data_IF_886879860512
#
_entry.id   IF_886879860512
#
_cell.length_a   1.000
_cell.length_b   1.000
_cell.length_c   1.000
_cell.angle_alpha   90.00
_cell.angle_beta   90.00
_cell.angle_gamma   90.00
#
_symmetry.space_group_name_H-M   'P 1'
#
loop_
_entity.id
_entity.type
_entity.pdbx_description
1 polymer ?
#
# COMPACT_ATOMS: atom_id res chain seq x y z
N UNK A 1 -12.71 -32.31 -19.78
CA UNK A 1 -13.19 -32.66 -20.96
C UNK A 1 -14.32 -33.49 -20.49
N UNK A 2 -16.10 -33.73 -20.07
CA UNK A 2 -16.55 -33.74 -21.40
C UNK A 2 -17.38 -34.94 -21.44
N UNK A 3 -18.16 -34.87 -20.67
CA UNK A 3 -19.28 -35.74 -21.47
C UNK A 3 -19.75 -35.68 -23.14
N UNK A 4 -19.34 -36.63 -23.66
CA UNK A 4 -19.59 -36.24 -24.82
C UNK A 4 -21.33 -36.38 -25.38
N UNK A 5 -21.93 -36.76 -24.75
CA UNK A 5 -23.54 -36.89 -24.32
C UNK A 5 -24.36 -35.78 -23.93
N UNK A 6 -23.36 -34.10 -23.64
CA UNK A 6 -23.84 -33.13 -23.35
C UNK A 6 -24.73 -32.51 -24.43
N UNK A 7 -25.85 -32.80 -23.94
CA UNK A 7 -26.57 -32.60 -25.31
C UNK A 7 -26.81 -31.07 -25.61
N UNK A 8 -26.12 -29.86 -24.86
CA UNK A 8 -25.97 -28.52 -24.68
C UNK A 8 -24.83 -28.49 -25.70
N UNK A 9 -23.37 -29.06 -25.83
CA UNK A 9 -21.91 -28.84 -26.69
C UNK A 9 -22.75 -28.43 -28.08
N UNK A 10 -23.48 -28.92 -28.80
CA UNK A 10 -23.74 -28.24 -29.96
C UNK A 10 -23.91 -26.66 -30.23
N UNK A 11 -24.70 -26.57 -29.08
CA UNK A 11 -25.13 -24.95 -28.80
C UNK A 11 -23.99 -24.09 -28.44
N UNK A 12 -23.33 -24.55 -27.47
CA UNK A 12 -21.45 -23.80 -27.12
C UNK A 12 -20.63 -23.82 -28.56
N UNK A 13 -20.87 -24.90 -29.26
CA UNK A 13 -19.97 -24.86 -30.38
C UNK A 13 -20.22 -23.93 -31.37
N UNK A 14 -21.58 -23.94 -31.31
CA UNK A 14 -22.57 -22.96 -31.96
C UNK A 14 -22.10 -21.46 -31.83
N UNK A 15 -22.27 -21.19 -30.61
CA UNK A 15 -21.40 -20.14 -29.61
C UNK A 15 -20.08 -19.30 -29.76
N UNK A 16 -19.23 -20.37 -30.35
CA UNK A 16 -17.90 -20.26 -29.96
C UNK A 16 -17.42 -20.74 -29.00
N UNK A 17 -18.17 -21.16 -27.89
CA UNK A 17 -17.76 -21.60 -26.94
C UNK A 17 -17.03 -22.59 -26.69
N UNK A 18 -16.24 -23.12 -26.09
CA UNK A 18 -15.41 -24.46 -25.99
C UNK A 18 -16.13 -24.84 -24.19
N UNK A 19 -16.55 -25.52 -24.21
CA UNK A 19 -17.29 -25.62 -23.26
C UNK A 19 -16.48 -26.76 -22.20
N UNK A 20 -15.84 -26.13 -21.11
CA UNK A 20 -15.43 -26.82 -20.19
C UNK A 20 -16.09 -28.21 -19.21
N UNK A 21 -16.21 -28.90 -18.97
CA UNK A 21 -16.58 -30.11 -17.79
C UNK A 21 -16.26 -29.71 -16.92
N UNK A 22 -16.97 -30.44 -15.23
CA UNK A 22 -16.83 -29.90 -14.10
C UNK A 22 -15.22 -29.70 -13.67
N UNK A 23 -15.00 -28.75 -13.25
CA UNK A 23 -13.96 -28.37 -12.39
C UNK A 23 -13.86 -29.52 -11.45
N UNK A 24 -12.52 -30.41 -11.60
CA UNK A 24 -12.62 -31.67 -10.90
C UNK A 24 -11.68 -31.24 -9.58
N UNK A 25 -10.82 -30.49 -9.95
CA UNK A 25 -9.69 -30.20 -9.17
C UNK A 25 -9.05 -28.55 -9.78
N UNK A 26 -8.69 -27.57 -8.78
CA UNK A 26 -7.84 -26.71 -8.92
C UNK A 26 -6.25 -26.81 -8.88
N UNK A 27 -5.34 -27.19 -9.05
CA UNK A 27 -3.99 -26.67 -8.99
C UNK A 27 -3.34 -25.34 -8.43
N UNK A 28 -3.15 -25.22 -7.13
CA UNK A 28 -2.48 -23.53 -7.21
C UNK A 28 -1.13 -23.96 -6.17
N UNK A 29 -0.39 -24.11 -7.17
CA UNK A 29 0.97 -24.20 -6.48
C UNK A 29 2.25 -22.77 -6.41
N UNK A 30 2.98 -22.88 -5.74
CA UNK A 30 4.00 -21.32 -5.79
C UNK A 30 5.24 -21.67 -7.73
N UNK A 31 4.85 -20.83 -8.11
CA UNK A 31 5.98 -20.65 -9.33
C UNK A 31 6.50 -19.21 -9.47
N UNK A 32 7.85 -19.58 -10.16
CA UNK A 32 8.57 -18.25 -9.77
C UNK A 32 7.64 -17.31 -11.37
N UNK A 33 7.55 -15.83 -10.76
CA UNK A 33 7.14 -15.41 -11.46
C UNK A 33 8.24 -14.28 -12.31
N UNK A 34 8.12 -13.66 -13.31
CA UNK A 34 8.95 -13.13 -14.10
C UNK A 34 9.53 -11.76 -13.43
N UNK A 35 10.48 -11.15 -13.98
CA UNK A 35 11.56 -10.26 -13.30
C UNK A 35 10.39 -9.14 -13.58
N UNK A 36 10.72 -8.79 -11.66
CA UNK A 36 9.90 -7.56 -11.28
C UNK A 36 11.25 -6.12 -11.23
N UNK A 37 11.17 -5.34 -12.06
CA UNK A 37 12.23 -4.12 -12.10
C UNK A 37 11.40 -2.69 -11.16
N UNK A 38 12.48 -2.71 -10.57
CA UNK A 38 12.08 -1.63 -9.18
C UNK A 38 12.88 -0.51 -9.67
N UNK A 39 12.82 1.33 -9.34
CA UNK A 39 13.94 1.67 -9.83
C UNK A 39 12.93 3.31 -8.85
N UNK A 40 14.36 4.05 -8.59
CA UNK A 40 13.79 4.48 -7.69
C UNK A 40 14.60 5.66 -6.78
N UNK A 41 14.57 6.67 -5.88
CA UNK A 41 15.16 7.45 -4.95
C UNK A 41 14.88 7.45 -3.99
N UNK A 42 16.16 7.53 -2.92
CA UNK A 42 15.52 7.35 -1.41
C UNK A 42 16.83 9.02 -1.22
N UNK A 43 16.24 9.83 -0.86
CA UNK A 43 16.61 10.82 -0.41
C UNK A 43 16.36 11.46 1.40
N UNK A 44 17.89 11.17 2.03
CA UNK A 44 17.60 11.34 3.75
C UNK A 44 18.40 12.45 4.04
N UNK A 45 17.63 13.74 4.94
CA UNK A 45 17.94 14.61 5.38
C UNK A 45 18.39 14.44 6.96
N UNK A 46 19.42 14.01 7.82
CA UNK A 46 19.03 14.43 9.29
C UNK A 46 20.11 15.89 9.66
N UNK A 47 19.50 16.67 10.76
CA UNK A 47 20.13 17.77 11.19
C UNK A 47 19.92 17.78 12.64
N UNK A 48 20.99 17.68 13.34
CA UNK A 48 20.96 17.76 14.99
C UNK A 48 21.50 19.47 14.60
N UNK A 49 20.53 19.89 16.37
CA UNK A 49 21.22 21.33 16.71
C UNK A 49 20.98 21.81 18.05
N UNK A 50 22.01 21.77 18.62
CA UNK A 50 21.92 22.35 19.84
C UNK A 50 21.60 24.24 20.19
N UNK A 51 20.74 24.31 20.69
CA UNK A 51 20.46 25.61 20.86
C UNK A 51 20.11 26.04 22.57
N UNK A 52 20.25 27.29 22.97
CA UNK A 52 20.06 27.58 24.24
C UNK A 52 18.47 27.47 24.98
N UNK A 53 17.40 26.78 23.78
CA UNK A 53 16.04 27.03 23.95
C UNK A 53 16.12 25.01 24.06
N UNK A 54 16.99 24.29 24.09
CA UNK A 54 17.02 22.39 23.97
C UNK A 54 17.72 22.23 22.49
N UNK A 55 18.21 20.96 22.69
CA UNK A 55 18.54 20.27 21.45
C UNK A 55 17.41 19.57 20.21
N UNK A 56 17.59 20.33 19.31
CA UNK A 56 16.60 19.44 17.93
C UNK A 56 17.20 18.69 16.80
N UNK A 57 16.50 17.80 17.15
CA UNK A 57 16.82 16.31 16.07
C UNK A 57 15.75 16.43 14.83
N UNK A 58 16.20 16.83 13.83
CA UNK A 58 15.13 16.36 12.61
C UNK A 58 15.45 15.83 11.64
N UNK A 59 14.34 14.95 11.17
CA UNK A 59 14.71 13.84 10.11
C UNK A 59 13.58 14.21 8.85
N UNK A 60 14.14 14.07 7.87
CA UNK A 60 13.40 14.00 6.47
C UNK A 60 13.64 13.12 5.65
N UNK A 61 12.66 12.23 5.21
CA UNK A 61 12.68 10.89 4.60
C UNK A 61 11.80 10.86 3.82
N UNK A 62 12.42 10.59 2.22
CA UNK A 62 11.52 10.35 0.84
C UNK A 62 12.09 9.17 -0.10
N UNK A 63 10.84 9.07 -0.27
CA UNK A 63 10.67 7.69 -1.21
C UNK A 63 10.43 8.43 -2.32
N UNK A 64 10.91 8.35 -4.17
CA UNK A 64 10.33 8.28 -4.73
C UNK A 64 10.36 6.77 -6.04
N UNK A 65 9.94 6.22 -6.69
CA UNK A 65 9.60 5.20 -7.47
C UNK A 65 9.74 6.17 -9.21
N UNK A 66 10.00 5.64 -9.43
CA UNK A 66 10.37 6.17 -11.10
C UNK A 66 9.78 5.00 -12.00
N UNK A 67 9.96 3.48 -11.47
CA UNK A 67 9.67 2.75 -12.20
C UNK A 67 9.12 1.26 -11.22
N UNK A 68 7.93 0.95 -11.44
CA UNK A 68 7.49 -0.16 -11.21
C UNK A 68 6.94 -1.50 -11.68
N UNK A 69 7.43 -2.14 -12.45
CA UNK A 69 7.32 -3.00 -13.53
C UNK A 69 7.45 -4.36 -13.23
N UNK A 70 6.21 -5.21 -13.71
CA UNK A 70 6.30 -6.90 -13.71
C UNK A 70 6.36 -7.21 -14.94
N UNK A 71 7.21 -8.10 -15.47
CA UNK A 71 7.31 -8.65 -16.80
C UNK A 71 6.11 -10.03 -16.68
N UNK A 72 5.89 -10.17 -17.96
CA UNK A 72 4.62 -11.19 -18.13
C UNK A 72 4.88 -11.90 -19.17
N UNK A 73 6.41 -12.41 -19.54
CA UNK A 73 6.71 -12.75 -20.91
C UNK A 73 6.54 -14.75 -20.69
N UNK A 74 6.38 -15.01 -19.57
CA UNK A 74 6.61 -16.66 -19.23
C UNK A 74 5.47 -17.25 -18.48
N UNK A 75 5.43 -18.52 -18.65
CA UNK A 75 4.19 -19.35 -17.96
C UNK A 75 2.69 -18.72 -18.22
N UNK A 76 1.95 -18.56 -17.66
CA UNK A 76 0.59 -18.47 -17.20
C UNK A 76 0.19 -17.26 -18.00
N UNK A 77 1.25 -15.81 -17.46
CA UNK A 77 0.98 -14.58 -18.27
C UNK A 77 1.06 -14.82 -19.54
N UNK A 78 1.94 -15.03 -19.97
CA UNK A 78 2.51 -15.46 -21.34
C UNK A 78 1.29 -15.94 -22.51
N UNK A 79 0.44 -16.88 -21.87
CA UNK A 79 -0.57 -18.09 -22.15
C UNK A 79 -1.60 -17.11 -22.26
N UNK A 80 -1.98 -16.68 -21.24
CA UNK A 80 -3.48 -15.07 -21.25
C UNK A 80 -3.14 -14.50 -22.02
N UNK A 81 -1.49 -13.44 -22.16
CA UNK A 81 -1.70 -12.66 -23.61
C UNK A 81 -1.68 -13.18 -24.73
N UNK A 82 -1.24 -14.13 -24.78
CA UNK A 82 -1.69 -14.46 -26.40
C UNK A 82 -3.04 -14.80 -26.90
N UNK A 83 -3.94 -15.48 -25.53
CA UNK A 83 -4.99 -15.56 -25.45
C UNK A 83 -6.09 -14.08 -25.82
N UNK A 84 -5.19 -13.60 -25.63
CA UNK A 84 -6.23 -11.93 -25.24
C UNK A 84 -5.75 -10.98 -26.44
N UNK A 85 -4.06 -11.25 -27.35
CA UNK A 85 -4.46 -11.12 -28.75
C UNK A 85 -4.80 -11.79 -29.79
N UNK A 86 -5.15 -13.17 -29.66
CA UNK A 86 -5.61 -13.53 -30.73
C UNK A 86 -7.01 -14.18 -30.58
N UNK A 87 -8.05 -13.66 -29.51
CA UNK A 87 -9.56 -14.25 -29.20
C UNK A 87 -10.20 -13.17 -28.60
N UNK A 88 -10.77 -12.45 -29.38
CA UNK A 88 -11.75 -11.30 -28.83
C UNK A 88 -13.00 -12.03 -28.01
N UNK A 89 -12.95 -13.04 -27.67
CA UNK A 89 -13.82 -14.10 -26.77
C UNK A 89 -13.53 -13.44 -25.15
N UNK A 90 -12.18 -13.71 -25.39
CA UNK A 90 -11.38 -13.49 -23.86
C UNK A 90 -10.70 -12.01 -23.61
N UNK A 91 -11.64 -10.89 -24.06
CA UNK A 91 -10.94 -9.25 -24.27
C UNK A 91 -11.56 -8.80 -22.67
N UNK A 92 -12.10 -9.56 -21.49
CA UNK A 92 -12.55 -9.29 -20.73
C UNK A 92 -11.51 -9.62 -19.92
N UNK A 93 -10.79 -10.39 -19.69
CA UNK A 93 -9.82 -11.04 -18.96
C UNK A 93 -8.04 -9.84 -18.56
N UNK A 94 -8.21 -9.43 -17.34
CA UNK A 94 -7.25 -8.49 -16.88
C UNK A 94 -6.04 -9.51 -16.66
N UNK A 95 -4.82 -9.31 -17.35
CA UNK A 95 -3.36 -9.60 -16.56
C UNK A 95 -2.90 -8.68 -15.12
N UNK A 96 -3.90 -9.30 -14.21
CA UNK A 96 -3.34 -8.45 -13.06
C UNK A 96 -1.83 -8.64 -12.80
N UNK A 97 -1.72 -7.63 -11.82
CA UNK A 97 0.00 -7.85 -11.09
C UNK A 97 1.31 -7.36 -12.75
N UNK A 98 0.87 -7.86 -13.78
CA UNK A 98 1.91 -7.44 -14.66
C UNK A 98 1.81 -6.18 -15.64
N UNK A 99 2.76 -5.74 -16.51
CA UNK A 99 3.16 -4.82 -16.93
C UNK A 99 3.26 -3.41 -15.70
N UNK A 100 3.46 -2.48 -16.05
CA UNK A 100 3.46 -0.99 -15.44
C UNK A 100 2.36 -1.30 -13.85
N UNK A 101 3.15 -1.31 -12.87
CA UNK A 101 2.47 -1.43 -11.82
C UNK A 101 2.53 0.04 -11.15
N UNK A 102 3.30 1.05 -11.04
CA UNK A 102 3.70 2.22 -10.58
C UNK A 102 2.01 3.47 -10.81
N UNK A 103 2.06 3.65 -9.46
CA UNK A 103 1.02 4.09 -9.28
C UNK A 103 -0.68 3.35 -9.14
N UNK A 104 -0.33 2.02 -8.97
CA UNK A 104 -1.42 1.14 -8.85
C UNK A 104 -1.26 -0.01 -8.34
N UNK A 105 -2.54 -0.04 -7.57
CA UNK A 105 -2.78 -1.12 -6.25
C UNK A 105 -1.60 -0.85 -5.15
N UNK A 106 -1.81 0.41 -4.17
CA UNK A 106 -0.81 0.81 -3.51
C UNK A 106 0.68 0.89 -3.85
N UNK A 107 1.28 0.99 -4.84
CA UNK A 107 1.97 1.39 -5.24
C UNK A 107 2.40 2.50 -5.84
N UNK A 108 2.68 3.58 -4.54
CA UNK A 108 2.60 4.87 -5.08
C UNK A 108 3.92 5.18 -5.03
N UNK A 109 3.98 6.10 -6.24
CA UNK A 109 4.91 6.96 -6.68
C UNK A 109 6.04 7.82 -5.52
N UNK A 110 5.48 8.20 -4.39
CA UNK A 110 6.35 8.93 -3.16
C UNK A 110 5.83 8.57 -2.06
N UNK A 111 6.72 8.72 -0.83
CA UNK A 111 6.12 8.90 0.54
C UNK A 111 7.30 9.41 0.73
N UNK A 112 6.80 10.20 2.05
CA UNK A 112 7.68 11.76 2.62
C UNK A 112 7.46 10.85 4.41
N UNK A 113 8.36 10.92 5.06
CA UNK A 113 7.87 11.14 6.70
C UNK A 113 9.18 12.17 7.05
N UNK A 114 8.68 13.25 7.34
CA UNK A 114 9.61 14.21 8.58
C UNK A 114 9.44 14.16 10.16
N UNK A 115 10.19 14.21 10.89
CA UNK A 115 9.94 14.45 12.17
C UNK A 115 10.95 15.17 12.87
N UNK A 116 10.35 16.18 13.99
CA UNK A 116 11.34 17.11 14.81
C UNK A 116 11.02 16.29 16.30
N UNK A 117 11.89 16.00 17.09
CA UNK A 117 12.09 16.14 18.38
C UNK A 117 13.48 16.91 18.77
N UNK A 118 12.71 17.20 19.75
CA UNK A 118 12.96 18.49 20.93
C UNK A 118 13.36 17.85 22.29
N UNK A 119 14.29 18.25 22.68
CA UNK A 119 14.30 17.89 24.12
C UNK A 119 15.41 19.07 24.82
N UNK A 120 15.17 19.48 26.29
CA UNK A 120 15.50 20.03 27.16
C UNK A 120 15.59 19.68 28.46
N UNK A 121 16.68 19.24 29.31
CA UNK A 121 16.89 18.58 30.82
C UNK A 121 15.90 17.28 30.33
N UNK A 122 14.96 17.27 31.51
CA UNK A 122 13.76 16.07 31.46
C UNK A 122 12.45 16.23 30.65
N UNK A 123 12.32 17.53 29.99
CA UNK A 123 11.63 17.49 28.63
C UNK A 123 11.69 17.06 27.00
N UNK A 124 10.50 16.43 26.95
CA UNK A 124 10.83 15.83 25.36
C UNK A 124 9.53 15.90 24.89
N UNK A 125 9.78 16.44 23.34
CA UNK A 125 8.13 16.37 22.39
C UNK A 125 9.17 15.84 20.96
N UNK A 126 7.76 15.57 20.23
CA UNK A 126 8.31 14.76 19.53
C UNK A 126 6.92 15.38 18.53
N UNK A 127 6.84 15.57 17.26
CA UNK A 127 6.01 15.97 15.76
C UNK A 127 7.09 15.08 14.87
N UNK A 128 5.58 14.56 14.20
CA UNK A 128 5.94 13.73 13.13
C UNK A 128 4.82 13.58 12.04
N UNK A 129 5.22 13.87 10.53
CA UNK A 129 4.12 13.70 9.16
C UNK A 129 4.69 12.60 8.75
N UNK A 130 3.78 11.84 8.07
CA UNK A 130 3.60 10.96 7.19
C UNK A 130 2.70 11.03 5.95
N UNK A 131 3.29 11.16 5.05
CA UNK A 131 2.58 11.62 3.70
C UNK A 131 2.58 10.25 2.87
N UNK A 132 1.62 10.04 2.03
CA UNK A 132 1.54 8.87 1.08
C UNK A 132 0.66 8.82 -0.39
N UNK A 133 1.35 8.72 -1.35
CA UNK A 133 1.15 9.37 -2.54
C UNK A 133 -0.03 8.99 -3.01
N UNK A 134 -0.61 9.26 -3.79
CA UNK A 134 -1.89 8.97 -4.53
C UNK A 134 -1.98 7.59 -5.42
N UNK A 135 -2.61 6.60 -5.49
CA UNK A 135 -2.59 5.40 -6.71
C UNK A 135 -4.27 5.15 -6.81
N UNK A 136 -4.24 4.33 -8.14
CA UNK A 136 -5.36 4.32 -8.39
C UNK A 136 -5.67 2.20 -8.34
N UNK A 137 -7.30 2.39 -8.01
CA UNK A 137 -7.88 0.74 -7.97
C UNK A 137 -8.21 0.42 -9.61
N UNK A 138 -7.18 -0.43 -9.95
CA UNK A 138 -6.86 -1.37 -11.22
C UNK A 138 -8.90 -1.59 -11.01
N UNK A 139 -9.01 -2.78 -10.11
CA UNK A 139 -10.03 -3.65 -10.38
C UNK A 139 -11.78 -2.87 -9.87
N UNK A 140 -11.33 -1.68 -10.00
CA UNK A 140 -12.65 -0.73 -10.02
C UNK A 140 -12.37 0.73 -11.10
N UNK A 141 -12.02 -0.29 -11.98
CA UNK A 141 -12.40 0.64 -13.29
C UNK A 141 -13.28 0.41 -13.90
N UNK A 142 -13.48 2.05 -15.22
CA UNK A 142 -15.02 1.68 -15.89
C UNK A 142 -14.31 1.79 -17.60
N UNK A 143 -15.04 1.10 -18.33
CA UNK A 143 -14.84 2.16 -19.87
C UNK A 143 -16.25 3.11 -20.30
N UNK A 144 -15.69 4.13 -20.25
CA UNK A 144 -16.92 4.98 -21.09
C UNK A 144 -16.25 5.47 -22.40
N UNK A 145 -17.21 5.23 -23.30
CA UNK A 145 -16.75 5.61 -24.63
C UNK A 145 -14.79 5.49 -25.05
N UNK A 146 -14.96 4.50 -25.00
CA UNK A 146 -13.32 3.77 -25.38
C UNK A 146 -12.57 4.35 -23.85
N UNK A 147 -12.68 4.96 -23.50
CA UNK A 147 -11.70 5.17 -22.66
C UNK A 147 -11.91 4.88 -20.93
N UNK A 148 -10.99 4.40 -20.04
CA UNK A 148 -10.90 3.63 -19.24
C UNK A 148 -10.57 4.50 -18.06
N UNK A 149 -11.58 4.38 -16.91
CA UNK A 149 -11.38 5.22 -16.23
C UNK A 149 -11.10 4.92 -14.60
N UNK A 150 -10.12 4.73 -14.05
CA UNK A 150 -9.39 4.72 -12.67
C UNK A 150 -10.25 4.97 -11.67
N UNK A 151 -10.41 4.34 -10.70
CA UNK A 151 -10.98 4.71 -9.14
C UNK A 151 -10.00 5.16 -8.76
N UNK A 152 -9.38 6.68 -8.35
CA UNK A 152 -8.10 7.45 -7.96
C UNK A 152 -8.39 7.56 -6.24
N UNK A 153 -7.76 7.01 -5.52
CA UNK A 153 -7.18 7.22 -3.73
C UNK A 153 -6.69 8.23 -4.14
N UNK A 154 -7.39 9.14 -3.31
CA UNK A 154 -5.74 10.22 -3.39
C UNK A 154 -4.71 10.09 -2.08
N UNK A 155 -3.66 11.31 -2.29
CA UNK A 155 -3.20 11.17 -1.25
C UNK A 155 -3.28 11.43 0.54
N UNK A 156 -2.97 10.49 1.40
CA UNK A 156 -3.39 10.70 2.59
C UNK A 156 -2.06 11.10 3.64
N UNK A 157 -1.90 12.46 4.29
CA UNK A 157 -1.13 12.83 5.38
C UNK A 157 -1.71 12.83 6.28
N UNK A 158 -1.08 11.94 7.25
CA UNK A 158 -0.93 12.05 9.12
C UNK A 158 0.28 12.36 9.81
N UNK A 159 0.03 12.94 11.23
CA UNK A 159 0.02 14.00 11.59
C UNK A 159 0.62 12.78 13.15
N UNK A 160 1.07 12.82 13.84
CA UNK A 160 1.57 12.48 14.73
C UNK A 160 2.57 13.41 15.90
N UNK A 161 1.97 13.34 17.24
CA UNK A 161 2.69 14.32 18.47
C UNK A 161 2.57 13.48 19.79
N UNK A 162 4.14 13.66 20.32
CA UNK A 162 3.97 13.79 21.90
C UNK A 162 4.73 14.18 22.93
N UNK A 163 4.59 14.04 23.64
CA UNK A 163 5.15 15.45 24.85
C UNK A 163 5.45 14.45 25.96
N UNK A 164 6.78 14.02 26.28
CA UNK A 164 7.81 13.47 27.34
C UNK A 164 7.94 13.82 28.41
N UNK A 165 8.00 13.61 29.58
CA UNK A 165 9.03 14.04 31.21
C UNK A 165 9.31 12.95 31.78
N UNK A 166 10.72 13.67 32.06
CA UNK A 166 11.36 12.32 32.99
C UNK A 166 11.50 13.30 34.74
N UNK A 167 11.55 11.80 35.57
CA UNK A 167 11.88 12.45 37.12
C UNK A 167 12.15 11.17 37.52
N UNK A 168 12.93 11.32 38.85
CA UNK A 168 12.96 10.42 39.95
C UNK A 168 11.75 10.25 40.69
N UNK A 169 11.06 9.12 40.96
CA UNK A 169 10.59 8.00 41.28
C UNK A 169 10.97 7.18 42.72
N UNK A 170 10.87 7.48 43.15
CA UNK A 170 11.12 6.36 44.39
C UNK A 170 12.75 5.75 44.50
N UNK A 171 13.39 6.68 43.92
CA UNK A 171 15.22 6.45 43.62
C UNK A 171 15.00 5.53 42.04
N UNK A 172 13.95 5.30 41.24
CA UNK A 172 14.58 5.21 39.88
C UNK A 172 13.94 6.16 38.50
N UNK A 173 14.49 6.26 38.07
CA UNK A 173 14.48 6.82 36.63
C UNK A 173 12.92 6.51 36.26
N UNK A 174 12.22 7.32 36.08
CA UNK A 174 10.57 7.44 35.36
C UNK A 174 10.90 8.38 34.51
N UNK A 175 10.32 7.98 32.93
CA UNK A 175 9.49 8.84 31.95
C UNK A 175 8.43 8.99 31.56
N UNK A 176 7.48 9.27 32.03
CA UNK A 176 6.10 9.36 31.05
C UNK A 176 5.87 9.93 29.97
N UNK A 177 4.95 9.54 28.81
CA UNK A 177 5.13 10.27 27.67
C UNK A 177 3.14 10.22 27.44
N UNK A 178 3.06 11.39 27.16
CA UNK A 178 1.65 11.47 26.65
C UNK A 178 1.58 11.71 24.87
N UNK A 179 1.30 10.98 24.23
CA UNK A 179 0.92 11.07 22.52
C UNK A 179 -0.27 10.77 22.16
N UNK A 180 -0.48 11.43 20.52
CA UNK A 180 -1.53 11.07 19.61
C UNK A 180 -1.13 10.40 18.65
N UNK A 181 -1.91 9.66 17.89
CA UNK A 181 -1.80 9.41 16.69
C UNK A 181 -2.63 9.95 15.52
N UNK A 182 -2.20 10.17 14.78
CA UNK A 182 -3.33 10.77 13.59
C UNK A 182 -4.19 12.21 14.28
N UNK A 183 -2.99 12.93 14.69
CA UNK A 183 -3.86 14.40 15.33
C UNK A 183 -5.14 14.77 14.57
N UNK A 184 -4.90 15.31 13.50
CA UNK A 184 -5.74 15.73 12.40
C UNK A 184 -7.20 14.85 11.69
N UNK A 185 -7.31 13.49 13.02
CA UNK A 185 -8.07 11.98 12.19
C UNK A 185 -8.20 11.91 11.15
N UNK A 186 -7.52 11.96 10.50
CA UNK A 186 -7.69 11.62 8.81
C UNK A 186 -8.08 10.14 8.54
N UNK A 187 -9.10 9.95 7.31
CA UNK A 187 -9.62 8.61 7.47
C UNK A 187 -8.87 8.08 6.21
N UNK A 188 -8.55 6.99 6.32
CA UNK A 188 -8.57 6.61 4.88
C UNK A 188 -9.24 6.76 3.78
N UNK A 189 -8.35 7.05 2.47
CA UNK A 189 -9.20 6.44 0.98
C UNK A 189 -10.61 5.93 1.27
N UNK A 190 -11.38 5.94 1.03
CA UNK A 190 -12.59 4.59 0.48
C UNK A 190 -12.36 4.07 -0.98
N UNK A 191 -12.10 3.10 -1.21
CA UNK A 191 -12.20 2.03 -2.21
C UNK A 191 -12.78 1.43 -2.49
N UNK A 192 -13.43 0.67 -3.48
CA UNK A 192 -14.09 -0.69 -3.67
C UNK A 192 -13.21 -1.63 -3.40
N UNK A 193 -12.68 -1.99 -2.05
CA UNK A 193 -12.59 -3.52 -1.70
C UNK A 193 -12.68 -3.69 -0.19
N UNK A 194 -11.97 -4.61 -0.08
CA UNK A 194 -12.48 -5.56 1.39
C UNK A 194 -13.16 -4.77 2.45
N UNK A 195 -12.51 -4.01 2.92
CA UNK A 195 -12.55 -3.06 3.95
C UNK A 195 -13.05 -1.50 3.86
N UNK A 196 -13.80 -1.47 2.59
CA UNK A 196 -13.48 0.09 2.26
C UNK A 196 -12.69 0.93 2.49
N UNK A 197 -11.71 0.53 2.50
CA UNK A 197 -9.80 1.22 2.36
C UNK A 197 -9.04 0.39 2.29
N UNK A 198 -7.95 0.40 1.30
CA UNK A 198 -7.01 -0.29 1.06
C UNK A 198 -5.83 -0.47 1.90
N UNK A 199 -6.03 -1.35 3.00
CA UNK A 199 -5.84 -2.10 4.11
C UNK A 199 -3.52 -2.20 4.03
N UNK A 200 -3.52 -2.77 3.06
CA UNK A 200 -2.11 -2.59 2.92
C UNK A 200 -1.45 -1.39 2.70
N UNK A 201 -1.84 -0.44 2.76
CA UNK A 201 -1.42 1.13 2.19
C UNK A 201 -1.63 2.25 3.20
N UNK A 202 -2.73 2.13 3.49
CA UNK A 202 -3.82 2.78 4.47
C UNK A 202 -4.21 2.40 6.07
N UNK A 203 -4.55 3.03 7.17
CA UNK A 203 -5.13 3.12 8.35
C UNK A 203 -6.45 3.82 8.56
N UNK A 204 -7.30 3.54 8.86
CA UNK A 204 -8.41 3.87 9.03
C UNK A 204 -8.95 3.97 10.53
N UNK A 205 -8.00 3.84 11.40
CA UNK A 205 -8.22 3.65 13.21
C UNK A 205 -8.69 5.08 13.14
N UNK A 206 -7.77 6.10 12.71
CA UNK A 206 -8.26 7.88 13.33
C UNK A 206 -7.73 8.23 14.08
N UNK A 207 -8.02 9.20 14.45
CA UNK A 207 -6.96 9.49 16.11
C UNK A 207 -7.13 8.86 17.78
N UNK A 208 -5.95 8.25 17.56
CA UNK A 208 -6.19 7.70 18.80
C UNK A 208 -5.04 8.56 19.76
N UNK A 209 -5.00 8.33 21.47
CA UNK A 209 -3.96 9.05 22.78
C UNK A 209 -3.75 7.43 23.27
N UNK A 210 -2.40 7.83 23.44
CA UNK A 210 -1.99 7.03 24.07
C UNK A 210 -1.15 7.45 25.29
N UNK A 211 -0.52 6.66 26.91
CA UNK A 211 -0.47 7.07 27.97
C UNK A 211 0.88 6.15 27.83
N UNK A 212 2.43 6.18 27.71
CA UNK A 212 3.47 5.41 28.30
C UNK A 212 4.11 6.16 29.53
N UNK A 213 4.12 4.82 30.20
CA UNK A 213 5.37 4.80 31.33
C UNK A 213 6.89 4.00 31.55
N UNK A 214 7.49 4.63 31.64
CA UNK A 214 8.94 3.58 31.64
C UNK A 214 9.64 4.20 32.69
N UNK A 215 9.83 3.01 33.51
CA UNK A 215 10.79 3.21 34.94
C UNK A 215 12.24 2.47 34.48
N UNK A 216 13.08 2.89 34.96
CA UNK A 216 14.01 2.27 34.87
C UNK A 216 14.48 1.30 35.81
N UNK A 217 14.78 0.00 36.10
CA UNK A 217 15.06 -0.39 37.51
C UNK A 217 16.21 -0.94 37.45
N UNK A 218 16.89 -0.49 38.08
CA UNK A 218 18.52 -0.97 38.53
C UNK A 218 18.83 -2.12 39.01
#
# INVERSE_FOLDING_TARGET
RDDPDDADIPFYEQAGICPAGEIDFVEDQYTNLDTRTIQGYDVGVYYDVETGLGDFNLKFVCTFYDKYEQRGTSGIAAVTQEALDTDARVDYIQLRGYGDLLLREGNMEEKFHASVRWSKEDWGAYVSMLYKGKFYDADSSITVNDQTLNWWLPSMTTYNASFDYGFDAFGTDTRVRLGVNNLTDERAPLCDCRFGYWSDAHSDLGRYWYLDVRVSLD
#
